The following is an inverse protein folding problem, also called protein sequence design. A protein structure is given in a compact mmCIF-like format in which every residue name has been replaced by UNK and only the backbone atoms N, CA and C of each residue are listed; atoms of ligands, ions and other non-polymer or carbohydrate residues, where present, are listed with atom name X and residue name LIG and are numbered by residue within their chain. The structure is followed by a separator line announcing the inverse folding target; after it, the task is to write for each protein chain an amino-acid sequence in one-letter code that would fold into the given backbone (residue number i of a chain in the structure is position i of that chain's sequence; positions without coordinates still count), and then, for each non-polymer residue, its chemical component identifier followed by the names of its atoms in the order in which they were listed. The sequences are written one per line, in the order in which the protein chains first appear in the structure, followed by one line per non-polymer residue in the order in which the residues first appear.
data_IF_811286096327
#
_entry.id   IF_811286096327
#
_cell.length_a   1.000
_cell.length_b   1.000
_cell.length_c   1.000
_cell.angle_alpha   90.00
_cell.angle_beta   90.00
_cell.angle_gamma   90.00
#
_symmetry.space_group_name_H-M   'P 1'
#
loop_
_entity.id
_entity.type
_entity.pdbx_description
1 polymer ?
#
# COMPACT_ATOMS: atom_id res chain seq x y z
N UNK A 1 31.06 -7.89 -16.48
CA UNK A 1 30.57 -7.68 -15.25
C UNK A 1 28.97 -7.87 -15.27
N UNK A 2 28.51 -8.55 -14.90
CA UNK A 2 26.65 -8.95 -15.24
C UNK A 2 26.04 -7.86 -13.87
N UNK A 3 25.61 -6.89 -14.51
CA UNK A 3 24.71 -5.88 -13.92
C UNK A 3 23.21 -6.72 -13.12
N UNK A 4 23.12 -7.28 -12.14
CA UNK A 4 21.79 -7.67 -11.69
C UNK A 4 20.98 -6.78 -11.55
N UNK A 5 19.73 -7.09 -12.42
CA UNK A 5 18.64 -6.09 -11.98
C UNK A 5 17.71 -6.67 -11.04
N UNK A 6 17.54 -5.36 -9.93
CA UNK A 6 16.32 -5.38 -8.88
C UNK A 6 15.59 -6.98 -9.15
N UNK A 7 14.77 -6.56 -10.06
CA UNK A 7 13.81 -7.53 -10.41
C UNK A 7 13.93 -8.58 -10.57
N UNK A 8 15.44 -9.37 -10.48
CA UNK A 8 16.29 -10.26 -10.70
C UNK A 8 16.34 -11.27 -9.28
N UNK A 9 16.20 -10.54 -8.56
CA UNK A 9 16.68 -10.44 -7.45
C UNK A 9 15.41 -11.18 -6.43
N UNK A 10 14.41 -10.46 -6.40
CA UNK A 10 13.17 -10.42 -5.89
C UNK A 10 12.15 -12.01 -6.75
N UNK A 11 12.67 -11.94 -8.06
CA UNK A 11 12.08 -13.30 -9.13
C UNK A 11 12.55 -14.54 -8.27
N UNK A 12 13.61 -14.41 -8.02
CA UNK A 12 14.37 -15.63 -7.41
C UNK A 12 13.61 -16.47 -6.17
N UNK A 13 13.34 -15.07 -4.91
CA UNK A 13 13.16 -15.49 -3.99
C UNK A 13 11.81 -15.73 -3.94
N UNK A 14 10.80 -15.35 -5.07
CA UNK A 14 9.82 -15.85 -5.03
C UNK A 14 8.99 -17.00 -5.26
N UNK A 15 10.14 -17.54 -6.34
CA UNK A 15 9.87 -18.88 -6.72
C UNK A 15 9.83 -19.98 -5.66
N UNK A 16 11.13 -19.75 -4.99
CA UNK A 16 11.29 -20.40 -3.57
C UNK A 16 10.54 -20.76 -2.86
N UNK A 17 9.34 -19.74 -2.63
CA UNK A 17 8.07 -19.36 -1.44
C UNK A 17 7.07 -19.81 -2.28
N UNK A 18 6.50 -20.23 -3.23
CA UNK A 18 5.56 -20.70 -4.11
C UNK A 18 5.04 -21.89 -3.92
N UNK A 19 5.74 -22.85 -2.97
CA UNK A 19 5.29 -24.59 -2.62
C UNK A 19 5.08 -24.34 -1.36
N UNK A 20 4.93 -23.75 -0.61
CA UNK A 20 4.47 -23.62 1.38
C UNK A 20 3.08 -23.25 1.16
N UNK A 21 2.82 -21.79 0.87
CA UNK A 21 1.31 -21.33 0.98
C UNK A 21 0.33 -22.52 0.41
N UNK A 22 0.21 -23.68 0.88
CA UNK A 22 -1.50 -23.72 0.76
C UNK A 22 -1.49 -24.39 2.56
N UNK A 23 -2.42 -23.53 3.55
CA UNK A 23 -2.85 -23.62 4.24
C UNK A 23 -3.82 -22.28 4.96
N UNK A 24 -5.19 -22.55 4.86
CA UNK A 24 -5.76 -22.13 6.15
C UNK A 24 -6.96 -21.09 6.20
N UNK A 25 -8.34 -20.85 5.62
CA UNK A 25 -8.86 -19.74 5.86
C UNK A 25 -9.01 -19.13 7.23
N UNK A 26 -8.09 -18.13 7.45
CA UNK A 26 -7.80 -16.93 8.65
C UNK A 26 -9.48 -16.03 7.96
N UNK A 27 -10.47 -16.66 9.06
CA UNK A 27 -11.59 -15.65 9.18
C UNK A 27 -11.21 -14.53 9.52
N UNK A 28 -10.89 -13.46 8.52
CA UNK A 28 -10.67 -12.16 8.24
C UNK A 28 -12.22 -11.74 8.04
N UNK A 29 -13.03 -11.46 8.51
CA UNK A 29 -14.25 -11.01 8.11
C UNK A 29 -14.22 -9.63 7.53
N UNK A 30 -14.41 -9.78 5.86
CA UNK A 30 -13.82 -8.45 5.31
C UNK A 30 -15.41 -8.05 5.99
N UNK A 31 -14.47 -6.20 5.82
CA UNK A 31 -14.88 -5.24 6.79
C UNK A 31 -15.30 -4.32 5.32
N UNK A 32 -16.77 -4.37 5.16
CA UNK A 32 -17.46 -3.60 4.21
C UNK A 32 -17.12 -2.03 4.30
N UNK A 33 -16.48 -1.63 3.09
CA UNK A 33 -15.95 -0.21 3.05
C UNK A 33 -17.35 0.74 3.30
N UNK A 34 -17.41 1.53 3.95
CA UNK A 34 -18.21 2.45 4.36
C UNK A 34 -17.71 4.00 4.48
N UNK A 35 -18.44 4.96 3.33
CA UNK A 35 -17.64 5.80 3.27
C UNK A 35 -18.15 7.14 4.64
N UNK A 36 -17.47 7.76 5.39
CA UNK A 36 -17.59 8.65 6.63
C UNK A 36 -17.58 7.87 7.83
N UNK A 37 -17.08 6.63 7.56
CA UNK A 37 -17.18 5.80 8.63
C UNK A 37 -15.27 5.73 9.05
N UNK A 38 -14.99 5.57 10.48
CA UNK A 38 -13.45 6.19 10.67
C UNK A 38 -12.94 4.74 10.17
N UNK A 39 -11.56 5.02 9.64
CA UNK A 39 -11.09 4.22 8.87
C UNK A 39 -10.52 2.79 10.17
N UNK A 40 -10.43 1.40 10.10
CA UNK A 40 -10.37 0.25 10.46
C UNK A 40 -8.78 -0.03 10.73
N UNK A 41 -7.84 0.47 10.22
CA UNK A 41 -6.66 0.41 10.42
C UNK A 41 -6.14 1.81 11.25
N UNK A 42 -6.88 2.61 11.78
CA UNK A 42 -6.09 3.91 12.37
C UNK A 42 -4.78 3.38 14.11
N UNK A 43 -4.73 1.85 14.24
CA UNK A 43 -3.60 1.22 14.61
C UNK A 43 -2.32 1.34 14.09
N UNK A 44 -2.32 1.38 12.82
CA UNK A 44 -1.36 1.62 11.58
C UNK A 44 -0.32 2.56 12.08
N UNK A 45 -0.94 4.03 12.23
CA UNK A 45 -0.27 5.37 12.38
C UNK A 45 -1.36 6.36 13.17
N UNK A 46 -0.69 6.83 14.02
CA UNK A 46 -1.90 8.15 14.84
C UNK A 46 -2.13 9.05 14.21
N UNK A 47 -0.97 9.40 13.39
CA UNK A 47 -1.33 10.52 12.53
C UNK A 47 -2.40 10.53 11.15
N UNK A 48 -2.75 9.48 11.57
CA UNK A 48 -3.86 9.17 9.83
C UNK A 48 -5.35 9.73 11.18
N UNK A 49 -5.54 10.05 12.56
CA UNK A 49 -6.50 10.79 13.03
C UNK A 49 -6.80 12.33 13.35
N UNK A 50 -5.48 12.97 13.42
CA UNK A 50 -5.21 14.50 12.99
C UNK A 50 -4.88 15.04 11.26
N UNK A 51 -4.35 14.34 10.89
CA UNK A 51 -4.31 14.45 9.38
C UNK A 51 -5.72 15.21 8.90
N UNK A 52 -5.42 16.15 8.13
CA UNK A 52 -6.66 16.73 7.28
C UNK A 52 -6.90 16.15 6.17
N UNK A 53 -5.97 15.28 5.51
CA UNK A 53 -6.13 14.86 4.64
C UNK A 53 -4.92 13.06 4.45
N UNK A 54 -5.16 12.03 4.52
CA UNK A 54 -4.43 11.02 4.30
C UNK A 54 -4.49 9.90 3.19
N UNK A 55 -3.57 9.29 2.74
CA UNK A 55 -3.56 8.53 1.74
C UNK A 55 -2.92 6.85 1.97
N UNK A 56 -3.47 5.98 2.33
CA UNK A 56 -3.04 4.61 2.75
C UNK A 56 -3.10 3.65 1.88
N UNK A 57 -1.78 3.65 0.93
CA UNK A 57 -1.65 2.68 -0.16
C UNK A 57 -1.37 0.96 0.05
N UNK A 58 -1.91 0.37 -0.56
CA UNK A 58 -2.22 -1.47 -0.40
C UNK A 58 -0.79 -1.55 -1.46
N UNK A 59 0.46 -2.36 -1.47
CA UNK A 59 0.99 -2.83 -2.21
C UNK A 59 1.39 -4.51 -1.81
N UNK A 60 2.08 -4.84 -3.14
CA UNK A 60 2.31 -6.23 -3.00
C UNK A 60 3.44 -6.80 -3.68
N UNK A 61 5.39 -6.83 -3.10
CA UNK A 61 6.49 -6.98 -3.55
C UNK A 61 6.34 -8.01 -5.04
N UNK A 62 5.31 -9.00 -4.69
CA UNK A 62 4.97 -10.09 -5.40
C UNK A 62 3.94 -9.70 -7.06
N UNK A 63 3.72 -8.33 -6.87
CA UNK A 63 2.66 -7.55 -8.01
C UNK A 63 3.69 -6.80 -8.87
N UNK A 64 3.50 -7.17 -10.04
CA UNK A 64 4.18 -6.32 -11.28
C UNK A 64 3.64 -4.75 -11.23
N UNK A 65 2.54 -4.87 -11.54
CA UNK A 65 2.03 -3.32 -10.88
C UNK A 65 2.37 -2.59 -9.70
N UNK A 66 2.70 -2.99 -8.79
CA UNK A 66 2.84 -2.41 -7.74
C UNK A 66 4.34 -2.27 -7.42
N UNK A 67 5.28 -3.06 -8.21
CA UNK A 67 6.83 -2.91 -8.11
C UNK A 67 7.14 -1.73 -9.42
N UNK A 68 6.66 -1.11 -10.65
CA UNK A 68 6.37 -0.12 -11.52
C UNK A 68 6.47 1.00 -10.64
N UNK A 69 4.53 0.86 -9.50
CA UNK A 69 4.16 2.46 -8.75
C UNK A 69 5.57 2.42 -7.85
N UNK A 70 6.02 1.45 -6.98
CA UNK A 70 7.47 2.02 -6.23
C UNK A 70 8.21 3.39 -6.21
N UNK A 71 8.85 3.31 -7.62
CA UNK A 71 9.77 4.49 -7.74
C UNK A 71 9.10 5.98 -8.01
N UNK A 72 7.89 5.89 -8.46
CA UNK A 72 6.79 7.16 -8.65
C UNK A 72 6.12 7.72 -7.12
N UNK A 73 5.95 7.17 -6.14
CA UNK A 73 5.49 6.88 -5.07
C UNK A 73 6.81 8.13 -4.11
N UNK A 74 7.67 8.07 -4.65
CA UNK A 74 8.51 8.99 -3.77
C UNK A 74 8.13 10.98 -4.37
N UNK A 75 7.90 11.16 -5.53
CA UNK A 75 7.07 12.02 -6.36
C UNK A 75 5.68 12.74 -5.72
N UNK A 76 4.77 11.29 -5.69
CA UNK A 76 3.12 11.78 -5.10
C UNK A 76 3.54 11.69 -4.02
N UNK A 77 4.18 11.38 -3.05
CA UNK A 77 4.56 12.11 -1.28
C UNK A 77 4.74 13.11 -1.34
N UNK A 78 5.74 13.65 -1.94
CA UNK A 78 6.55 15.25 -2.26
C UNK A 78 5.41 16.42 -2.63
N UNK A 79 4.24 15.70 -3.65
CA UNK A 79 3.31 16.72 -3.86
C UNK A 79 1.81 16.52 -3.10
N UNK A 80 1.77 15.47 -2.52
CA UNK A 80 0.43 14.83 -2.04
C UNK A 80 0.28 16.17 -0.69
N UNK A 81 -0.45 16.77 -0.72
CA UNK A 81 -1.01 17.22 0.62
C UNK A 81 -1.69 16.89 1.44
N UNK A 82 -1.05 16.08 2.31
CA UNK A 82 -1.64 14.91 3.54
C UNK A 82 0.00 14.50 3.69
N UNK A 83 -0.79 12.91 4.57
CA UNK A 83 -0.27 12.32 4.81
C UNK A 83 -0.23 10.58 4.60
N UNK A 84 0.63 10.49 3.68
CA UNK A 84 0.89 8.91 2.80
C UNK A 84 1.23 8.00 3.71
N UNK A 85 0.74 6.71 3.46
CA UNK A 85 1.47 5.68 4.49
C UNK A 85 1.38 4.44 3.37
N UNK A 86 2.01 3.67 3.27
CA UNK A 86 2.37 2.44 2.61
C UNK A 86 1.73 1.05 3.33
N UNK A 87 1.33 0.35 3.02
CA UNK A 87 1.33 -0.98 3.85
C UNK A 87 1.68 -1.93 2.75
N UNK A 88 2.38 -2.89 2.60
CA UNK A 88 3.90 -3.52 1.89
C UNK A 88 3.22 -5.38 2.50
N UNK A 89 3.45 -6.26 1.16
CA UNK A 89 3.09 -7.37 1.78
C UNK A 89 4.95 -7.80 1.80
N UNK A 90 5.47 -7.25 1.37
CA UNK A 90 7.15 -7.38 1.77
C UNK A 90 7.12 -7.53 3.76
N UNK A 91 8.25 -8.48 3.81
CA UNK A 91 8.57 -8.20 5.30
C UNK A 91 9.77 -7.17 5.48
N UNK A 92 9.50 -7.26 7.22
CA UNK A 92 10.36 -5.74 7.43
C UNK A 92 11.68 -5.46 7.01
N UNK A 93 12.57 -6.56 6.93
CA UNK A 93 13.49 -6.18 6.23
C UNK A 93 13.85 -5.76 4.89
N UNK A 94 12.96 -6.75 4.06
CA UNK A 94 12.76 -5.91 2.46
C UNK A 94 11.86 -4.62 2.58
N UNK A 95 10.95 -4.05 3.58
CA UNK A 95 10.82 -2.98 3.34
C UNK A 95 11.85 -1.60 3.75
N UNK A 96 12.37 -1.74 4.88
CA UNK A 96 13.57 -1.35 4.74
C UNK A 96 14.17 -0.97 4.14
N UNK A 97 14.93 -1.95 3.27
CA UNK A 97 15.81 -2.04 1.77
C UNK A 97 15.10 -1.04 0.85
N UNK A 98 13.61 -1.31 0.76
CA UNK A 98 13.07 -0.52 -0.16
C UNK A 98 12.92 0.99 0.58
N UNK A 99 12.40 1.31 1.33
CA UNK A 99 12.79 2.84 2.17
C UNK A 99 14.04 3.02 2.13
N UNK A 100 15.00 2.69 1.95
CA UNK A 100 16.30 3.04 2.01
C UNK A 100 16.67 3.27 0.36
N UNK A 101 16.09 2.32 -0.51
CA UNK A 101 16.94 2.15 -1.69
C UNK A 101 15.79 3.61 -2.89
N UNK A 102 14.70 3.83 -2.14
CA UNK A 102 13.85 4.92 -2.79
C UNK A 102 14.09 6.26 -2.21
N UNK A 103 14.50 6.13 -1.16
CA UNK A 103 14.84 7.14 0.11
C UNK A 103 13.50 7.74 0.43
N UNK A 104 12.13 6.70 0.83
CA UNK A 104 10.94 6.88 0.83
C UNK A 104 10.60 8.22 2.07
N UNK A 105 10.04 9.14 2.21
CA UNK A 105 10.20 10.45 3.37
C UNK A 105 8.80 10.09 4.29
N UNK A 106 8.00 8.39 4.02
CA UNK A 106 6.56 8.58 4.59
C UNK A 106 6.91 6.83 5.46
N UNK A 107 5.86 6.45 5.99
CA UNK A 107 6.07 4.95 6.62
C UNK A 107 5.65 4.36 6.17
N UNK A 108 6.27 3.18 5.60
CA UNK A 108 5.78 2.05 5.15
C UNK A 108 5.47 0.44 6.54
N UNK A 109 4.82 -0.21 6.77
CA UNK A 109 4.30 -0.88 7.57
C UNK A 109 4.14 -2.20 6.32
N UNK A 110 4.63 -3.26 6.95
CA UNK A 110 4.15 -4.80 6.77
C UNK A 110 2.93 -5.28 7.45
N UNK A 111 2.25 -5.82 6.82
CA UNK A 111 1.29 -6.84 6.41
C UNK A 111 1.05 -7.63 4.90
N UNK A 112 0.60 -8.90 5.48
CA UNK A 112 0.33 -10.36 4.36
C UNK A 112 -0.60 -9.60 3.34
N UNK A 113 -0.35 -9.95 2.57
CA UNK A 113 -1.40 -9.42 1.30
C UNK A 113 -2.84 -9.81 1.35
N UNK A 114 -3.03 -10.84 2.08
CA UNK A 114 -4.52 -11.58 2.33
C UNK A 114 -4.60 -10.76 3.20
N UNK A 115 -4.27 -10.79 4.29
CA UNK A 115 -5.03 -9.60 5.39
C UNK A 115 -5.27 -8.67 5.24
N UNK A 116 -4.25 -7.82 4.35
CA UNK A 116 -5.00 -6.25 4.61
C UNK A 116 -5.90 -6.47 3.49
N UNK A 117 -6.37 -7.72 2.52
CA UNK A 117 -7.35 -7.20 1.64
C UNK A 117 -8.46 -7.66 1.75
N UNK A 118 -8.53 -8.53 3.00
CA UNK A 118 -9.66 -8.64 3.71
C UNK A 118 -10.18 -8.33 4.98
N UNK A 119 -9.18 -7.54 5.50
CA UNK A 119 -8.94 -6.66 6.49
C UNK A 119 -9.88 -5.37 5.62
N UNK A 120 -9.40 -4.75 5.04
CA UNK A 120 -9.77 -3.39 4.37
C UNK A 120 -10.67 -3.57 3.03
N UNK A 121 -11.24 -4.84 2.77
CA UNK A 121 -11.97 -5.27 1.63
C UNK A 121 -11.80 -4.64 -0.10
N UNK A 122 -10.10 -5.30 0.20
CA UNK A 122 -9.91 -5.05 -1.09
C UNK A 122 -9.80 -5.56 -2.26
N UNK A 123 -10.20 -5.58 -3.53
CA UNK A 123 -10.46 -6.63 -4.36
C UNK A 123 -8.82 -6.98 -5.33
N UNK A 124 -7.94 -5.87 -5.43
CA UNK A 124 -6.81 -6.00 -5.75
C UNK A 124 -5.73 -4.83 -5.83
N UNK A 125 -4.12 -5.23 -5.76
CA UNK A 125 -3.26 -4.40 -5.80
C UNK A 125 -2.39 -4.11 -6.81
N UNK A 126 -2.22 -2.97 -6.92
CA UNK A 126 -1.98 -1.72 -5.86
C UNK A 126 -3.42 -0.75 -5.34
N UNK A 127 -4.01 -1.36 -4.38
CA UNK A 127 -5.20 -0.04 -3.86
C UNK A 127 -4.39 1.25 -2.94
N UNK A 128 -5.78 1.88 -2.79
CA UNK A 128 -5.36 3.06 -1.59
C UNK A 128 -6.85 3.04 -1.28
N UNK A 129 -6.85 3.69 -0.15
CA UNK A 129 -7.93 3.91 0.81
C UNK A 129 -7.21 5.69 1.13
N UNK A 130 -8.11 6.79 0.60
CA UNK A 130 -8.17 7.69 1.00
C UNK A 130 -9.02 8.36 2.38
N UNK A 131 -8.52 8.97 3.48
CA UNK A 131 -9.22 9.40 4.74
C UNK A 131 -9.09 10.95 4.56
N UNK A 132 -10.10 11.20 5.42
CA UNK A 132 -10.30 13.05 5.50
C UNK A 132 -10.28 12.41 7.43
N UNK A 133 -9.54 13.64 8.05
CA UNK A 133 -9.53 13.54 9.76
C UNK A 133 -10.12 11.59 10.14
N UNK A 134 -9.37 10.96 9.39
CA UNK A 134 -9.79 9.55 9.71
C UNK A 134 -10.42 8.71 9.43
N UNK A 135 -11.69 9.72 9.11
CA UNK A 135 -12.53 9.27 7.92
C UNK A 135 -12.28 8.27 6.76
N UNK A 136 -12.96 7.06 6.24
CA UNK A 136 -13.05 7.18 4.92
C UNK A 136 -13.66 7.61 3.91
N UNK A 137 -13.33 8.43 2.70
CA UNK A 137 -13.87 9.27 1.60
C UNK A 137 -13.75 7.91 0.74
N UNK A 138 -13.16 7.46 0.31
CA UNK A 138 -12.92 6.39 -0.72
C UNK A 138 -11.90 5.69 -0.95
N UNK A 139 -12.40 4.62 -1.85
CA UNK A 139 -11.39 3.04 -1.70
C UNK A 139 -12.14 3.03 -3.14
N UNK A 140 -10.01 2.88 -3.71
CA UNK A 140 -10.23 2.21 -4.88
C UNK A 140 -8.92 1.49 -5.50
N UNK A 141 -8.62 0.60 -6.79
CA UNK A 141 -7.62 0.01 -7.43
C UNK A 141 -6.51 1.31 -8.07
N UNK A 142 -5.29 1.13 -7.76
CA UNK A 142 -4.42 1.93 -9.02
C UNK A 142 -4.22 1.20 -10.08
N UNK A 143 -4.50 1.48 -11.08
CA UNK A 143 -3.90 1.43 -12.06
C UNK A 143 -2.90 1.47 -12.25
N UNK A 144 -2.22 3.20 -12.91
CA UNK A 144 -1.22 3.81 -13.04
C UNK A 144 -0.86 5.08 -11.90
N UNK A 145 0.28 5.44 -11.94
CA UNK A 145 0.59 6.63 -11.14
C UNK A 145 -0.49 7.87 -11.34
N UNK A 146 -1.01 8.06 -12.34
CA UNK A 146 -1.78 9.35 -12.91
C UNK A 146 -3.39 9.19 -12.30
N UNK A 147 -3.82 7.51 -12.21
CA UNK A 147 -4.64 7.56 -11.65
C UNK A 147 -4.76 7.70 -10.20
N UNK A 148 -4.26 7.74 -9.58
CA UNK A 148 -3.64 8.06 -7.82
C UNK A 148 -4.12 9.28 -7.69
N UNK A 149 -3.16 10.17 -8.93
CA UNK A 149 -3.34 11.76 -8.59
C UNK A 149 -4.48 12.33 -8.84
N UNK A 150 -5.24 11.62 -9.78
CA UNK A 150 -6.64 11.91 -10.08
C UNK A 150 -7.99 11.80 -9.12
N UNK A 151 -7.65 10.58 -8.36
CA UNK A 151 -8.33 10.46 -7.16
C UNK A 151 -8.03 11.22 -6.31
N UNK A 152 -6.70 11.31 -6.17
CA UNK A 152 -6.15 11.93 -4.78
C UNK A 152 -6.76 13.93 -4.79
N UNK A 153 -7.23 14.04 -6.01
CA UNK A 153 -7.27 16.15 -6.14
C UNK A 153 -8.69 16.10 -6.20
N UNK A 154 -9.32 15.28 -6.41
CA UNK A 154 -11.03 14.91 -6.70
C UNK A 154 -11.94 15.63 -5.91
N UNK A 155 -11.22 15.76 -4.23
CA UNK A 155 -12.22 16.64 -3.46
C UNK A 155 -11.13 17.62 -2.76
N UNK A 156 -10.84 18.66 -3.95
CA UNK A 156 -10.50 20.02 -3.42
C UNK A 156 -11.49 20.62 -4.61
N UNK A 157 -13.01 20.65 -3.12
CA UNK A 157 -13.95 21.66 -4.05
C UNK A 157 -14.57 22.40 -2.54
#
# INVERSE_FOLDING_TARGET
MSKLNFRDLFKRETLEREQTYASGPTETAEQPFVPGEPFPGMDLDPRLADAERAAVLFVSLTCSSCIDLLPELVAYADNFDGLLLVVSSGKKEENEELVSYYDYSFPVHTMEENVYKARFGLEATPGAIMLEKGLMMQKFTIQHIEHLYEQSETHRE
#
